data_IF_270768063919
#
_entry.id   IF_270768063919
#
_cell.length_a   1.000
_cell.length_b   1.000
_cell.length_c   1.000
_cell.angle_alpha   90.00
_cell.angle_beta   90.00
_cell.angle_gamma   90.00
#
_symmetry.space_group_name_H-M   'P 1'
#
loop_
_entity.id
_entity.type
_entity.pdbx_description
1 polymer ?
#
# COMPACT_ATOMS: atom_id res chain seq x y z
N UNK A 1 3.28 3.14 -11.56
CA UNK A 1 2.61 1.80 -11.84
C UNK A 1 1.16 2.08 -11.13
N UNK A 2 0.25 1.73 -12.26
CA UNK A 2 -1.11 2.43 -11.70
C UNK A 2 -2.00 1.65 -10.12
N UNK A 3 -1.89 2.51 -9.76
CA UNK A 3 -2.95 2.56 -8.30
C UNK A 3 -4.28 1.72 -8.91
N UNK A 4 -4.76 0.59 -7.94
CA UNK A 4 -6.18 -0.05 -8.26
C UNK A 4 -6.73 1.29 -7.88
N UNK A 5 -8.13 0.99 -8.42
CA UNK A 5 -9.02 1.43 -8.36
C UNK A 5 -10.10 1.09 -6.99
N UNK A 6 -10.04 2.58 -6.02
CA UNK A 6 -11.11 2.13 -4.60
C UNK A 6 -12.30 2.42 -5.27
N UNK A 7 -13.31 1.14 -5.42
CA UNK A 7 -14.83 1.07 -5.36
C UNK A 7 -15.82 0.87 -4.40
N UNK A 8 -15.32 1.06 -2.88
CA UNK A 8 -15.76 0.91 -1.57
C UNK A 8 -15.27 1.36 -0.47
N UNK A 9 -15.17 2.09 0.61
CA UNK A 9 -15.08 2.30 1.54
C UNK A 9 -16.46 2.73 2.63
N UNK A 10 -15.50 1.98 3.67
CA UNK A 10 -16.41 2.34 4.94
C UNK A 10 -15.99 2.40 6.31
N UNK A 11 -16.63 2.14 7.31
CA UNK A 11 -15.83 2.54 8.20
C UNK A 11 -14.43 1.52 8.76
N UNK A 12 -14.64 0.06 8.82
CA UNK A 12 -14.01 -0.84 9.08
C UNK A 12 -13.38 -1.64 7.91
N UNK A 13 -14.06 -1.28 6.48
CA UNK A 13 -13.48 -2.02 5.53
C UNK A 13 -13.01 -1.17 4.14
N UNK A 14 -12.28 -1.51 3.21
CA UNK A 14 -11.92 -0.93 1.70
C UNK A 14 -12.38 -1.94 0.70
N UNK A 15 -13.03 -2.01 -0.59
CA UNK A 15 -12.98 -2.63 -1.29
C UNK A 15 -12.35 -1.95 -3.01
N UNK A 16 -11.22 -2.86 -3.51
CA UNK A 16 -10.93 -2.67 -4.55
C UNK A 16 -11.73 -3.31 -6.08
N UNK A 17 -11.31 -2.80 -7.42
CA UNK A 17 -11.83 -2.73 -8.51
C UNK A 17 -11.66 -4.54 -8.55
N UNK A 18 -10.86 -5.00 -8.46
CA UNK A 18 -10.74 -6.17 -8.44
C UNK A 18 -11.00 -7.25 -7.73
N UNK A 19 -11.90 -6.97 -6.57
CA UNK A 19 -13.02 -7.68 -5.58
C UNK A 19 -11.96 -7.79 -4.42
N UNK A 20 -10.61 -7.26 -4.47
CA UNK A 20 -10.13 -7.63 -3.13
C UNK A 20 -10.70 -6.39 -2.13
N UNK A 21 -11.03 -7.40 -0.70
CA UNK A 21 -11.73 -6.52 0.64
C UNK A 21 -10.36 -6.69 1.43
N UNK A 22 -10.06 -5.29 2.30
CA UNK A 22 -9.33 -4.95 3.36
C UNK A 22 -9.78 -4.38 4.48
N UNK A 23 -9.36 -4.73 5.50
CA UNK A 23 -9.92 -4.36 6.60
C UNK A 23 -9.46 -3.02 7.11
N UNK A 24 -9.87 -1.94 7.60
CA UNK A 24 -9.14 -1.12 8.26
C UNK A 24 -8.43 -1.66 9.80
N UNK A 25 -7.26 -1.08 9.96
CA UNK A 25 -6.96 -1.69 11.41
C UNK A 25 -7.19 -0.84 12.71
N UNK A 26 -8.02 0.21 12.11
CA UNK A 26 -8.87 1.07 13.54
C UNK A 26 -9.74 1.18 12.27
N UNK A 27 -11.11 1.47 13.20
CA UNK A 27 -12.69 2.17 12.66
C UNK A 27 -12.14 3.76 12.73
N UNK A 28 -12.67 4.14 10.99
CA UNK A 28 -12.99 5.75 10.89
C UNK A 28 -13.58 6.03 11.90
N UNK A 29 -13.46 7.08 12.38
CA UNK A 29 -14.80 8.10 12.51
C UNK A 29 -15.61 8.59 11.90
N UNK A 30 -14.92 9.02 10.42
CA UNK A 30 -15.74 9.28 9.46
C UNK A 30 -15.32 8.51 8.39
N UNK A 31 -16.59 8.59 7.41
CA UNK A 31 -15.83 7.56 6.25
C UNK A 31 -15.41 9.00 5.03
N UNK A 32 -14.35 8.86 4.33
CA UNK A 32 -13.48 9.72 3.53
C UNK A 32 -14.95 9.04 2.40
N UNK A 33 -15.24 10.35 1.06
CA UNK A 33 -15.37 10.15 0.14
C UNK A 33 -14.59 9.70 -0.85
N UNK A 34 -14.82 8.16 -1.72
CA UNK A 34 -14.47 7.63 -2.81
C UNK A 34 -12.97 8.33 -3.08
N UNK A 35 -13.70 9.71 -3.65
CA UNK A 35 -12.28 10.30 -4.29
C UNK A 35 -11.39 11.01 -3.78
N UNK A 36 -11.79 11.42 -2.66
CA UNK A 36 -10.70 11.66 -0.88
C UNK A 36 -10.05 10.32 -0.69
N UNK A 37 -10.60 9.18 -0.54
CA UNK A 37 -9.94 7.82 -0.42
C UNK A 37 -8.71 7.63 -1.08
N UNK A 38 -9.19 7.33 -2.80
CA UNK A 38 -8.58 7.55 -3.50
C UNK A 38 -7.50 8.42 -3.87
N UNK A 39 -6.78 9.43 -3.38
CA UNK A 39 -6.15 10.38 -3.18
C UNK A 39 -4.71 10.01 -2.14
N UNK A 40 -5.71 9.58 -1.25
CA UNK A 40 -4.68 8.62 0.16
C UNK A 40 -4.37 7.50 -0.65
N UNK A 41 -4.76 6.96 -0.98
CA UNK A 41 -4.41 5.42 -1.41
C UNK A 41 -3.60 5.31 -2.47
N UNK A 42 -3.39 6.40 -3.84
CA UNK A 42 -2.67 6.79 -4.55
C UNK A 42 -1.26 7.09 -4.26
N UNK A 43 -1.60 8.22 -2.92
CA UNK A 43 -0.26 9.01 -2.38
C UNK A 43 0.56 7.76 -1.66
N UNK A 44 -0.01 7.03 -0.68
CA UNK A 44 0.62 5.43 0.25
C UNK A 44 1.16 4.66 -1.35
N UNK A 45 0.70 4.63 -1.75
CA UNK A 45 1.16 3.47 -2.73
C UNK A 45 2.47 3.67 -3.37
N UNK A 46 2.52 5.42 -3.83
CA UNK A 46 3.60 5.99 -4.58
C UNK A 46 4.44 6.11 -3.39
N UNK A 47 4.76 6.04 -2.37
CA UNK A 47 5.38 6.25 -1.17
C UNK A 47 5.79 4.93 -0.58
N UNK A 48 5.07 3.70 -0.61
CA UNK A 48 5.45 1.92 -0.54
C UNK A 48 6.31 2.11 -1.49
N UNK A 49 5.85 2.54 -3.13
CA UNK A 49 6.77 2.08 -4.42
C UNK A 49 7.67 2.17 -4.36
N UNK A 50 8.15 3.81 -3.94
CA UNK A 50 9.50 4.35 -3.82
C UNK A 50 10.52 3.80 -2.72
N UNK A 51 9.62 3.19 -1.57
CA UNK A 51 10.59 2.68 -0.38
C UNK A 51 10.75 1.34 -1.06
N UNK A 52 9.95 0.45 -1.61
CA UNK A 52 10.31 -0.87 -1.98
C UNK A 52 11.30 -0.98 -2.91
N UNK A 53 11.11 -0.38 -4.14
CA UNK A 53 11.96 0.02 -5.11
C UNK A 53 13.94 0.02 -4.51
N UNK A 54 14.25 1.38 -3.58
CA UNK A 54 15.09 1.39 -2.97
C UNK A 54 15.89 0.30 -2.26
N UNK A 55 15.23 -0.88 -2.30
CA UNK A 55 15.96 -2.35 -1.42
C UNK A 55 15.84 -3.10 -2.93
N UNK A 56 16.69 -2.96 -4.18
CA UNK A 56 17.36 -3.21 -4.46
C UNK A 56 19.16 -3.55 -3.52
N UNK A 57 18.93 -3.80 -2.90
CA UNK A 57 20.67 -3.99 -2.36
C UNK A 57 21.08 -5.65 -3.34
N UNK A 58 21.95 -5.11 -3.88
CA UNK A 58 22.49 -6.44 -4.61
C UNK A 58 23.14 -6.89 -2.95
N UNK A 59 22.74 -8.37 -2.83
CA UNK A 59 23.21 -8.98 -1.85
C UNK A 59 23.84 -9.66 -2.70
N UNK A 60 25.40 -9.36 -3.06
CA UNK A 60 26.35 -10.22 -3.45
C UNK A 60 27.25 -10.65 -2.12
N UNK A 61 26.81 -11.59 -1.96
CA UNK A 61 27.73 -12.99 -1.03
C UNK A 61 29.25 -12.13 -1.17
N UNK A 62 29.68 -11.89 0.27
CA UNK A 62 30.64 -11.92 0.89
C UNK A 62 30.96 -13.04 2.22
N UNK A 63 30.49 -13.93 2.37
CA UNK A 63 30.68 -14.37 3.37
C UNK A 63 31.89 -14.96 3.69
N UNK A 64 33.35 -13.89 3.86
CA UNK A 64 34.60 -14.38 4.02
C UNK A 64 34.96 -13.77 4.96
N UNK A 65 35.14 -14.08 6.44
CA UNK A 65 36.34 -14.35 7.11
C UNK A 65 35.61 -15.58 7.87
N UNK A 66 36.66 -16.36 8.15
CA UNK A 66 36.78 -17.13 8.93
C UNK A 66 37.91 -18.23 8.02
N UNK A 67 39.09 -18.51 8.17
CA UNK A 67 40.06 -19.09 8.08
C UNK A 67 41.42 -18.52 8.72
#
# INVERSE_FOLDING_TARGET
MNSKKVIRVTKTEFGLEDGTIYPHAVELDEVPTLEEFQMYYDYWFFIFEEITNGRKTNDNKTGLYCA
#
